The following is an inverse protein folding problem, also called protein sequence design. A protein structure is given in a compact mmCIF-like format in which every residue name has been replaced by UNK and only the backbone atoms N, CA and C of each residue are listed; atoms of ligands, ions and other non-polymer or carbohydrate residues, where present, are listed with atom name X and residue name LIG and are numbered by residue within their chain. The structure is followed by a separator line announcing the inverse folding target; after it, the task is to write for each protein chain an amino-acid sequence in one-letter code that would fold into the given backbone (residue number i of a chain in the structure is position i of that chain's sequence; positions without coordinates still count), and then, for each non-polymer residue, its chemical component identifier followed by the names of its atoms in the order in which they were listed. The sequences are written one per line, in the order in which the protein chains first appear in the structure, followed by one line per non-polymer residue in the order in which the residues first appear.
data_IF_464327855264
#
_entry.id   IF_464327855264
#
_cell.length_a   1.000
_cell.length_b   1.000
_cell.length_c   1.000
_cell.angle_alpha   90.00
_cell.angle_beta   90.00
_cell.angle_gamma   90.00
#
_symmetry.space_group_name_H-M   'P 1'
#
loop_
_entity.id
_entity.type
_entity.pdbx_description
1 polymer ?
#
# COMPACT_ATOMS: atom_id res chain seq x y z
N UNK A 1 12.02 17.26 11.52
CA UNK A 1 11.75 17.22 9.86
C UNK A 1 11.70 18.43 9.09
N UNK A 2 13.50 19.61 9.05
CA UNK A 2 13.22 21.00 8.84
C UNK A 2 12.58 20.71 7.82
N UNK A 3 11.48 22.03 7.88
CA UNK A 3 10.92 22.55 6.58
C UNK A 3 10.77 22.80 5.19
N UNK A 4 12.42 22.83 4.76
CA UNK A 4 12.87 23.08 3.51
C UNK A 4 13.57 22.19 2.57
N UNK A 5 13.55 20.54 2.77
CA UNK A 5 13.85 19.83 2.25
C UNK A 5 12.74 19.15 1.48
N UNK A 6 12.30 19.80 0.75
CA UNK A 6 10.82 18.76 -0.07
C UNK A 6 11.28 19.11 -1.65
N UNK A 7 11.46 18.06 -2.55
CA UNK A 7 11.65 18.29 -3.81
C UNK A 7 12.92 17.40 -3.79
N UNK A 8 13.61 17.94 -5.19
CA UNK A 8 15.24 17.04 -5.30
C UNK A 8 15.92 17.63 -4.19
N UNK A 9 16.50 16.62 -4.15
CA UNK A 9 17.84 16.93 -3.27
C UNK A 9 18.64 17.50 -4.37
N UNK A 10 19.41 18.74 -3.37
CA UNK A 10 20.62 19.63 -3.98
C UNK A 10 21.68 19.51 -3.26
N UNK A 11 21.89 19.10 -2.14
CA UNK A 11 23.00 18.80 -1.19
C UNK A 11 23.81 17.19 -1.15
N UNK A 12 24.87 17.81 -1.35
CA UNK A 12 25.58 16.19 -1.32
C UNK A 12 26.08 15.54 -0.27
N UNK A 13 26.13 14.20 -0.54
CA UNK A 13 26.64 13.30 0.61
C UNK A 13 25.28 12.27 1.23
N UNK A 14 24.26 11.89 0.55
CA UNK A 14 23.80 10.80 0.31
C UNK A 14 23.84 9.72 0.14
N UNK A 15 23.63 8.99 0.86
CA UNK A 15 24.18 7.35 0.79
C UNK A 15 22.97 6.22 1.17
N UNK A 16 22.81 5.54 0.40
CA UNK A 16 22.33 4.09 0.74
C UNK A 16 22.91 3.29 1.60
N UNK A 17 22.20 2.99 3.02
CA UNK A 17 23.20 2.32 4.10
C UNK A 17 22.09 0.99 4.36
N UNK A 18 22.65 -0.06 4.24
CA UNK A 18 22.02 -1.26 4.96
C UNK A 18 21.37 -0.25 6.71
N UNK A 19 20.22 -0.59 7.14
CA UNK A 19 19.65 0.21 8.63
C UNK A 19 19.98 -1.02 9.71
N UNK A 20 20.20 -2.04 9.02
CA UNK A 20 21.05 -3.48 10.30
C UNK A 20 22.45 -3.38 10.48
N UNK A 21 23.27 -2.94 9.54
CA UNK A 21 24.63 -3.41 9.66
C UNK A 21 25.47 -1.79 9.62
N UNK A 22 24.32 -0.98 9.18
CA UNK A 22 24.75 0.66 8.91
C UNK A 22 25.93 0.62 7.74
N UNK A 23 26.33 -0.61 7.35
CA UNK A 23 27.20 -0.40 5.49
C UNK A 23 26.19 0.33 4.77
N UNK A 24 27.48 0.85 3.86
CA UNK A 24 26.97 2.13 2.69
C UNK A 24 27.16 1.11 1.72
N UNK A 25 25.89 1.00 0.91
CA UNK A 25 25.24 0.10 0.13
C UNK A 25 25.56 0.99 -1.40
N UNK A 26 25.48 1.59 -1.85
CA UNK A 26 25.72 2.91 -2.19
C UNK A 26 25.30 4.31 -2.80
N UNK A 27 26.42 5.24 -3.09
CA UNK A 27 26.67 6.54 -3.50
C UNK A 27 25.52 7.20 -4.41
N UNK A 28 24.61 7.28 -4.59
CA UNK A 28 23.64 7.97 -5.63
C UNK A 28 24.30 9.08 -6.13
N UNK A 29 24.35 9.71 -7.32
CA UNK A 29 24.55 11.23 -8.23
C UNK A 29 24.10 12.04 -6.79
N UNK A 30 25.34 13.35 -6.93
CA UNK A 30 25.08 14.14 -6.19
C UNK A 30 24.29 15.21 -7.23
N UNK A 31 24.60 15.65 -8.11
CA UNK A 31 23.83 16.55 -8.73
C UNK A 31 22.77 17.25 -9.05
N UNK A 32 22.07 17.92 -8.86
CA UNK A 32 20.58 18.45 -9.02
C UNK A 32 20.40 18.18 -10.84
N UNK A 33 21.21 18.20 -11.17
CA UNK A 33 20.84 18.50 -12.98
C UNK A 33 21.30 17.17 -13.32
N UNK A 34 21.94 16.08 -13.20
CA UNK A 34 22.17 15.13 -13.25
C UNK A 34 21.02 14.45 -12.84
N UNK A 35 20.29 14.06 -11.47
CA UNK A 35 19.31 13.37 -11.10
C UNK A 35 18.06 14.36 -11.50
N UNK A 36 18.16 15.06 -11.92
CA UNK A 36 16.91 15.29 -13.38
C UNK A 36 17.05 14.66 -14.45
N UNK A 37 18.20 15.04 -15.35
CA UNK A 37 18.32 13.99 -16.71
C UNK A 37 18.47 12.18 -16.36
N UNK A 38 18.52 12.08 -15.47
CA UNK A 38 18.45 10.26 -15.25
C UNK A 38 16.74 10.25 -14.44
N UNK A 39 16.01 11.43 -14.20
CA UNK A 39 14.81 10.79 -13.86
C UNK A 39 13.79 11.12 -15.47
N UNK A 40 14.49 12.06 -16.20
CA UNK A 40 13.47 12.51 -17.52
C UNK A 40 13.88 11.15 -18.11
N UNK A 41 15.32 10.42 -18.24
CA UNK A 41 15.14 9.20 -18.88
C UNK A 41 14.52 7.95 -18.22
N UNK A 42 14.53 7.69 -17.14
CA UNK A 42 13.60 6.94 -16.41
C UNK A 42 11.85 7.37 -16.48
N UNK A 43 11.31 8.31 -17.06
CA UNK A 43 10.33 8.84 -17.24
C UNK A 43 9.85 8.53 -18.87
N UNK A 44 11.16 8.27 -19.67
CA UNK A 44 10.78 8.04 -21.33
C UNK A 44 10.94 6.33 -20.72
N UNK A 45 11.68 5.72 -20.64
CA UNK A 45 11.82 4.10 -20.12
C UNK A 45 10.21 4.21 -19.61
N UNK A 46 10.00 4.36 -18.66
CA UNK A 46 8.32 4.05 -17.94
C UNK A 46 7.43 4.01 -19.23
N UNK A 47 7.35 5.12 -20.28
CA UNK A 47 6.03 5.36 -21.02
C UNK A 47 6.95 4.53 -22.18
N UNK A 48 7.40 4.10 -23.09
CA UNK A 48 8.07 3.59 -23.89
C UNK A 48 7.56 2.11 -23.94
N UNK A 49 7.06 1.72 -24.70
CA UNK A 49 6.31 0.48 -25.18
C UNK A 49 7.24 -0.52 -25.97
N UNK A 50 7.78 0.54 -27.16
CA UNK A 50 8.98 -0.55 -28.44
C UNK A 50 9.88 -1.48 -28.09
N UNK A 51 10.23 -1.38 -26.93
CA UNK A 51 11.24 -2.60 -26.19
C UNK A 51 10.63 -4.04 -26.02
N UNK A 52 9.38 -4.17 -26.38
CA UNK A 52 8.52 -5.48 -26.24
C UNK A 52 9.35 -6.24 -24.84
N UNK A 53 9.45 -5.52 -23.93
CA UNK A 53 9.92 -5.90 -22.58
C UNK A 53 8.49 -6.15 -21.75
N UNK A 54 8.50 -7.70 -21.26
CA UNK A 54 7.16 -7.58 -20.19
C UNK A 54 7.52 -6.89 -18.88
N UNK A 55 6.21 -6.32 -18.83
CA UNK A 55 5.79 -5.25 -18.00
C UNK A 55 6.09 -5.65 -16.09
N UNK A 56 6.30 -7.23 -16.02
CA UNK A 56 7.26 -7.20 -15.08
C UNK A 56 8.34 -7.34 -15.08
N UNK A 57 8.73 -7.41 -15.22
CA UNK A 57 10.23 -7.46 -15.97
C UNK A 57 10.83 -5.51 -15.71
N UNK A 58 9.97 -5.13 -16.41
CA UNK A 58 10.22 -4.09 -16.86
C UNK A 58 10.28 -3.18 -15.31
N UNK A 59 8.86 -3.47 -14.62
CA UNK A 59 9.00 -2.85 -13.31
C UNK A 59 10.28 -3.33 -12.44
N UNK A 60 10.74 -4.26 -12.63
CA UNK A 60 12.03 -4.07 -11.47
C UNK A 60 13.22 -3.76 -12.05
N UNK A 61 13.78 -3.24 -13.35
CA UNK A 61 14.26 -2.51 -14.01
C UNK A 61 13.82 -0.83 -13.29
N UNK A 62 12.73 -0.82 -13.61
CA UNK A 62 12.36 1.08 -13.03
C UNK A 62 12.37 0.75 -11.58
N UNK A 63 12.11 0.17 -10.75
CA UNK A 63 12.28 -0.18 -9.51
C UNK A 63 14.10 0.21 -8.97
N UNK A 64 15.07 -0.74 -9.89
CA UNK A 64 16.48 -0.38 -10.03
C UNK A 64 16.44 0.64 -9.96
N UNK A 65 16.54 1.24 -10.73
CA UNK A 65 16.61 3.04 -11.59
C UNK A 65 16.45 3.88 -10.53
N UNK A 66 15.34 3.82 -10.20
CA UNK A 66 14.16 4.88 -9.28
C UNK A 66 15.33 4.52 -8.02
N UNK A 67 15.55 3.44 -7.18
CA UNK A 67 16.72 3.49 -6.16
C UNK A 67 18.22 3.94 -6.30
N UNK A 68 18.77 3.36 -7.56
CA UNK A 68 19.91 3.86 -7.92
C UNK A 68 20.00 6.01 -8.01
N UNK A 69 18.57 6.10 -8.15
CA UNK A 69 19.07 7.93 -9.07
C UNK A 69 18.62 8.21 -7.44
N UNK A 70 18.21 7.85 -6.36
CA UNK A 70 17.53 8.11 -4.93
C UNK A 70 17.51 9.84 -4.96
N UNK A 71 16.62 10.40 -5.52
CA UNK A 71 16.18 11.60 -6.03
C UNK A 71 15.51 12.72 -4.75
N UNK A 72 15.46 12.08 -3.84
CA UNK A 72 14.78 12.39 -2.51
C UNK A 72 15.92 12.59 -1.04
N UNK A 73 15.45 13.26 -0.17
CA UNK A 73 16.28 13.54 1.32
C UNK A 73 15.61 12.33 1.76
N UNK A 74 14.40 11.96 1.62
CA UNK A 74 13.71 11.01 2.43
C UNK A 74 12.64 10.77 1.03
N UNK A 75 12.04 9.01 1.83
CA UNK A 75 10.97 8.40 1.53
C UNK A 75 11.34 7.74 -0.01
N UNK A 76 12.53 7.94 -0.98
CA UNK A 76 12.96 7.19 -1.98
C UNK A 76 12.05 5.59 -2.06
N UNK A 77 12.85 4.69 -1.12
CA UNK A 77 11.61 3.18 -1.32
C UNK A 77 10.38 3.78 -1.34
N UNK A 78 9.69 4.14 -0.54
CA UNK A 78 8.02 4.74 -0.37
C UNK A 78 7.39 5.14 -1.58
N UNK A 79 8.16 6.17 -2.22
CA UNK A 79 7.80 6.54 -3.69
C UNK A 79 8.72 5.59 -4.77
N UNK A 80 9.25 4.76 -4.76
CA UNK A 80 9.73 3.61 -5.54
C UNK A 80 8.76 2.37 -5.72
N UNK A 81 8.27 2.09 -4.32
CA UNK A 81 7.50 1.20 -4.35
C UNK A 81 5.87 1.21 -4.65
N UNK A 82 5.80 2.94 -4.49
CA UNK A 82 4.33 3.68 -5.51
C UNK A 82 4.34 3.36 -6.93
N UNK A 83 5.75 3.61 -7.30
CA UNK A 83 5.86 3.90 -8.77
C UNK A 83 5.41 2.54 -9.65
N UNK A 84 6.04 1.34 -8.79
CA UNK A 84 5.98 -0.12 -8.74
C UNK A 84 4.25 -0.27 -9.31
N UNK A 85 3.70 -0.24 -8.06
CA UNK A 85 2.22 -0.28 -8.24
C UNK A 85 1.20 0.61 -9.05
N UNK A 86 1.75 2.10 -9.38
CA UNK A 86 1.32 2.73 -10.25
C UNK A 86 1.62 2.38 -11.98
N UNK A 87 2.74 1.58 -11.63
CA UNK A 87 2.91 0.93 -13.31
C UNK A 87 2.19 -0.16 -13.75
N UNK A 88 2.22 -1.32 -12.75
CA UNK A 88 1.37 -2.31 -13.10
C UNK A 88 -0.40 -1.71 -13.19
N UNK A 89 -0.92 -0.79 -12.73
CA UNK A 89 -2.04 -0.28 -13.13
C UNK A 89 -1.81 0.69 -14.29
N UNK A 90 -1.16 0.99 -14.70
CA UNK A 90 -1.17 1.95 -15.81
C UNK A 90 -0.73 0.24 -17.21
N UNK A 91 0.17 -0.18 -17.25
CA UNK A 91 -0.03 -1.71 -17.72
C UNK A 91 -0.90 -2.66 -17.67
N UNK A 92 -2.12 -2.13 -16.93
CA UNK A 92 -3.36 -2.93 -16.89
C UNK A 92 -3.28 -4.40 -16.26
N UNK A 93 -2.29 -4.88 -15.71
CA UNK A 93 -2.18 -5.68 -14.78
C UNK A 93 -2.61 -5.45 -13.28
N UNK A 94 -3.33 -4.58 -13.03
CA UNK A 94 -4.31 -4.51 -11.81
C UNK A 94 -5.41 -3.25 -12.22
N UNK A 95 -5.88 -3.38 -11.74
CA UNK A 95 -7.37 -2.77 -11.80
C UNK A 95 -7.02 -1.31 -10.99
N UNK A 96 -6.28 -1.83 -9.54
CA UNK A 96 -6.09 -0.48 -8.76
C UNK A 96 -5.18 -0.94 -8.14
N UNK A 97 -4.30 -0.11 -7.23
CA UNK A 97 -3.14 0.20 -6.78
C UNK A 97 -3.17 -0.72 -5.58
N UNK A 98 -3.83 -2.05 -5.55
CA UNK A 98 -3.49 -2.96 -3.77
C UNK A 98 -2.45 -4.00 -4.12
N UNK A 99 -1.89 -3.86 -4.60
CA UNK A 99 -0.48 -4.69 -4.56
C UNK A 99 0.62 -4.09 -3.83
N UNK A 100 0.47 -4.48 -2.52
CA UNK A 100 1.88 -3.88 -1.22
C UNK A 100 3.07 -4.56 -1.48
N UNK A 101 3.92 -4.30 -2.21
CA UNK A 101 4.85 -4.88 -2.22
C UNK A 101 6.10 -4.83 -1.06
N UNK A 102 5.48 -4.11 -0.31
CA UNK A 102 7.01 -3.11 0.87
C UNK A 102 6.75 -4.40 1.91
N UNK A 103 5.96 -4.83 1.86
CA UNK A 103 5.47 -5.74 3.25
C UNK A 103 7.02 -7.17 3.21
N UNK A 104 6.77 -7.76 1.66
CA UNK A 104 8.01 -8.93 1.22
C UNK A 104 9.36 -7.86 1.02
N UNK A 105 9.74 -6.68 0.39
CA UNK A 105 10.77 -6.18 0.45
C UNK A 105 11.17 -5.50 1.98
N UNK A 106 10.64 -5.73 3.04
CA UNK A 106 10.76 -5.35 4.34
C UNK A 106 11.21 -6.91 5.15
N UNK A 107 10.38 -7.70 4.98
CA UNK A 107 10.72 -9.52 5.48
C UNK A 107 12.40 -9.52 4.98
N UNK A 108 12.44 -9.53 3.37
CA UNK A 108 13.38 -9.66 2.99
C UNK A 108 14.77 -8.52 2.35
N UNK A 109 14.73 -8.05 3.58
CA UNK A 109 15.31 -6.69 3.66
C UNK A 109 16.93 -6.74 2.66
N UNK A 110 17.52 -7.91 3.45
CA UNK A 110 18.79 -8.06 3.35
C UNK A 110 19.24 -8.92 1.83
N UNK A 111 18.51 -9.51 1.47
CA UNK A 111 18.84 -10.26 0.22
C UNK A 111 18.46 -8.79 -1.18
N UNK A 112 17.66 -8.05 -0.63
CA UNK A 112 17.10 -7.21 -1.60
C UNK A 112 18.10 -5.82 -1.64
N UNK A 113 19.20 -5.69 -0.70
CA UNK A 113 20.56 -4.94 -0.56
C UNK A 113 22.01 -5.73 -0.99
N UNK A 114 21.59 -7.08 -0.76
CA UNK A 114 22.83 -7.91 -1.94
C UNK A 114 22.40 -8.10 -3.03
N UNK A 115 21.35 -8.48 -3.83
CA UNK A 115 20.98 -8.20 -5.44
C UNK A 115 20.88 -6.83 -5.71
N UNK A 116 20.63 -5.55 -4.89
CA UNK A 116 21.15 -4.60 -5.73
C UNK A 116 22.48 -4.29 -5.73
N UNK A 117 23.35 -4.51 -4.99
CA UNK A 117 24.97 -4.75 -5.35
C UNK A 117 25.31 -5.26 -6.09
N UNK A 118 24.79 -6.45 -6.63
CA UNK A 118 25.07 -7.65 -7.48
C UNK A 118 24.83 -7.18 -8.86
N UNK A 119 23.86 -6.59 -8.91
CA UNK A 119 23.39 -5.94 -9.98
C UNK A 119 24.16 -5.08 -10.47
N UNK A 120 24.59 -3.97 -9.63
CA UNK A 120 25.60 -2.85 -9.77
C UNK A 120 26.95 -3.19 -10.23
N UNK A 121 27.23 -4.15 -9.77
CA UNK A 121 29.05 -4.82 -9.29
C UNK A 121 29.18 -6.09 -10.15
N UNK A 122 28.38 -7.07 -10.67
CA UNK A 122 28.51 -8.23 -11.20
C UNK A 122 27.37 -8.28 -12.82
N UNK A 123 26.64 -6.95 -12.70
CA UNK A 123 25.23 -7.31 -13.99
C UNK A 123 24.63 -7.85 -13.15
N UNK A 124 24.12 -8.65 -12.58
CA UNK A 124 23.26 -9.55 -12.07
C UNK A 124 21.96 -9.63 -11.85
N UNK A 125 21.76 -8.71 -13.62
CA UNK A 125 19.55 -8.76 -13.42
C UNK A 125 19.03 -9.85 -13.47
N UNK A 126 19.39 -11.17 -13.31
CA UNK A 126 18.45 -12.38 -13.74
C UNK A 126 17.83 -12.10 -12.45
N UNK A 127 18.83 -12.43 -11.42
CA UNK A 127 18.79 -12.63 -9.62
C UNK A 127 18.04 -11.68 -9.04
N UNK A 128 17.98 -10.23 -9.60
CA UNK A 128 17.10 -9.37 -9.09
C UNK A 128 15.64 -9.14 -9.85
N UNK A 129 15.78 -9.64 -11.27
CA UNK A 129 14.32 -9.78 -11.40
C UNK A 129 13.25 -11.16 -11.01
N UNK A 130 14.02 -12.07 -10.36
CA UNK A 130 13.41 -13.33 -9.88
C UNK A 130 13.01 -12.78 -8.45
N UNK A 131 13.65 -12.29 -8.03
CA UNK A 131 13.39 -11.24 -6.52
C UNK A 131 12.26 -10.76 -6.74
N UNK A 132 12.07 -9.58 -7.41
CA UNK A 132 10.71 -9.34 -7.72
C UNK A 132 10.01 -9.53 -8.21
N UNK A 133 9.86 -10.71 -9.19
CA UNK A 133 8.94 -11.60 -9.62
C UNK A 133 8.13 -12.16 -8.84
N UNK A 134 8.80 -13.10 -7.76
CA UNK A 134 8.82 -13.74 -6.70
C UNK A 134 8.06 -12.97 -5.70
N UNK A 135 8.27 -11.87 -5.53
CA UNK A 135 7.92 -10.65 -4.52
C UNK A 135 6.18 -10.41 -4.59
N UNK A 136 6.00 -10.30 -5.96
CA UNK A 136 4.88 -10.31 -6.92
C UNK A 136 3.88 -11.35 -6.80
N UNK A 137 4.59 -12.50 -7.14
CA UNK A 137 3.95 -13.59 -6.97
C UNK A 137 3.25 -13.69 -5.46
N UNK A 138 3.91 -13.67 -4.43
CA UNK A 138 4.10 -14.05 -2.88
C UNK A 138 2.75 -12.64 -2.57
N UNK A 139 3.01 -11.39 -2.48
CA UNK A 139 2.40 -10.73 -2.00
C UNK A 139 0.82 -10.20 -2.86
N UNK A 140 0.37 -10.91 -4.24
CA UNK A 140 -0.61 -11.31 -4.72
C UNK A 140 -1.14 -12.45 -4.44
N UNK A 141 -0.64 -13.28 -3.68
CA UNK A 141 -1.22 -14.48 -2.85
C UNK A 141 -1.95 -14.45 -1.91
N UNK A 142 -1.18 -13.26 -1.28
CA UNK A 142 -1.54 -12.78 -0.40
C UNK A 142 -2.95 -11.67 0.02
N UNK A 143 -2.16 -10.74 -1.38
CA UNK A 143 -4.31 -9.99 -1.48
C UNK A 143 -4.89 -11.03 -1.10
N UNK A 144 -5.22 -11.53 -2.91
CA UNK A 144 -6.03 -12.69 -2.77
C UNK A 144 -6.54 -13.57 -1.67
N UNK A 145 -5.79 -13.91 -1.08
CA UNK A 145 -6.73 -14.56 0.36
C UNK A 145 -7.07 -13.88 0.92
N UNK A 146 -6.60 -12.26 1.55
CA UNK A 146 -7.32 -11.18 2.21
C UNK A 146 -8.19 -10.61 1.15
N UNK A 147 -8.62 -10.63 0.00
CA UNK A 147 -9.81 -10.41 -0.37
C UNK A 147 -10.89 -11.43 -0.14
N UNK A 148 -10.63 -12.71 -0.31
CA UNK A 148 -11.21 -13.78 0.03
C UNK A 148 -12.04 -13.94 1.08
N UNK A 149 -11.32 -13.70 2.07
CA UNK A 149 -11.50 -13.55 3.79
C UNK A 149 -12.74 -12.42 4.21
N UNK A 150 -12.19 -11.66 3.58
CA UNK A 150 -12.72 -10.16 3.90
C UNK A 150 -14.56 -10.75 2.88
N UNK A 151 -14.35 -11.15 1.67
CA UNK A 151 -15.54 -11.66 1.21
C UNK A 151 -16.86 -12.61 1.99
N UNK A 152 -16.14 -13.21 2.38
CA UNK A 152 -16.62 -14.65 3.72
C UNK A 152 -16.82 -13.34 4.72
N UNK A 153 -16.51 -12.61 5.48
CA UNK A 153 -16.34 -11.90 6.61
C UNK A 153 -17.95 -11.09 6.12
N UNK A 154 -18.00 -10.43 5.09
CA UNK A 154 -18.89 -9.90 4.43
C UNK A 154 -20.61 -10.33 4.58
N UNK A 155 -20.32 -12.16 4.28
CA UNK A 155 -21.83 -13.00 3.96
C UNK A 155 -21.84 -12.82 5.40
N UNK A 156 -21.00 -13.35 6.46
CA UNK A 156 -21.37 -14.01 7.72
C UNK A 156 -21.71 -12.72 8.46
N UNK A 157 -21.05 -11.32 8.04
CA UNK A 157 -21.95 -10.19 9.08
C UNK A 157 -23.29 -10.29 8.22
N UNK A 158 -23.21 -10.55 7.02
CA UNK A 158 -24.99 -9.86 6.62
C UNK A 158 -25.66 -10.74 7.25
N UNK A 159 -25.25 -12.39 7.11
CA UNK A 159 -26.66 -13.64 7.90
C UNK A 159 -26.96 -13.01 9.33
N UNK A 160 -25.15 -12.47 9.90
CA UNK A 160 -26.03 -12.22 11.21
C UNK A 160 -26.24 -11.22 11.76
N UNK A 161 -26.72 -10.21 10.83
CA UNK A 161 -26.99 -9.04 11.07
C UNK A 161 -28.89 -9.36 10.24
N UNK A 162 -28.67 -10.03 9.56
CA UNK A 162 -30.74 -10.37 9.54
C UNK A 162 -31.07 -11.24 10.57
N UNK A 163 -30.06 -11.42 11.66
CA UNK A 163 -30.58 -12.79 12.61
C UNK A 163 -30.92 -11.70 13.74
N UNK A 164 -29.91 -10.96 14.00
CA UNK A 164 -29.59 -9.97 14.89
C UNK A 164 -30.19 -8.36 15.31
N UNK A 165 -30.47 -7.59 14.09
CA UNK A 165 -31.04 -6.14 13.91
C UNK A 165 -31.88 -6.26 12.79
N UNK A 166 -32.56 -7.38 12.19
CA UNK A 166 -33.60 -7.03 10.90
C UNK A 166 -34.28 -5.78 10.72
N UNK A 167 -34.38 -5.33 11.55
CA UNK A 167 -35.46 -3.86 11.07
C UNK A 167 -34.33 -3.04 10.41
N UNK A 168 -32.85 -2.88 10.85
CA UNK A 168 -31.77 -2.33 10.25
C UNK A 168 -30.82 -2.59 9.10
N UNK A 169 -31.22 -3.77 8.89
CA UNK A 169 -30.39 -4.78 8.08
C UNK A 169 -30.19 -4.61 6.49
N UNK A 170 -30.14 -3.48 5.49
CA UNK A 170 -29.50 -3.45 4.56
C UNK A 170 -27.94 -3.30 3.95
N UNK A 171 -27.97 -3.71 2.59
CA UNK A 171 -27.14 -3.61 1.65
C UNK A 171 -25.79 -2.56 1.70
N UNK A 172 -26.86 -1.39 1.63
CA UNK A 172 -26.14 -0.13 1.35
C UNK A 172 -25.59 -0.12 3.32
N UNK A 173 -26.02 -0.20 3.98
CA UNK A 173 -25.92 -0.15 5.50
C UNK A 173 -24.70 -1.48 5.49
N UNK A 174 -24.53 -2.61 5.16
CA UNK A 174 -23.09 -3.29 5.21
C UNK A 174 -21.89 -2.75 4.49
N UNK A 175 -22.40 -2.29 2.96
CA UNK A 175 -21.17 -2.45 2.48
C UNK A 175 -20.81 -1.31 2.99
N UNK A 176 -21.15 0.10 3.85
CA UNK A 176 -20.90 1.46 4.26
C UNK A 176 -19.81 0.69 5.80
N UNK A 177 -20.25 -0.32 6.47
CA UNK A 177 -19.45 -1.14 7.54
C UNK A 177 -18.40 -1.56 7.05
N UNK A 178 -18.02 -1.87 5.69
CA UNK A 178 -16.76 -2.74 5.43
C UNK A 178 -15.63 -1.46 4.49
N UNK A 179 -16.41 -0.30 4.02
CA UNK A 179 -15.58 0.93 3.28
C UNK A 179 -14.60 0.78 4.37
N UNK A 180 -14.48 1.50 5.13
CA UNK A 180 -13.16 1.67 6.36
C UNK A 180 -13.49 0.49 7.42
N UNK A 181 -12.47 0.59 8.35
CA UNK A 181 -12.46 0.07 9.68
C UNK A 181 -12.82 0.86 10.46
N UNK A 182 -13.81 1.94 10.54
CA UNK A 182 -14.51 2.77 11.19
C UNK A 182 -15.36 3.48 10.89
N UNK A 183 -16.52 4.04 11.31
CA UNK A 183 -17.49 4.65 10.87
C UNK A 183 -17.62 5.60 11.59
N UNK A 184 -18.23 6.53 11.45
CA UNK A 184 -19.07 8.13 12.44
C UNK A 184 -20.36 8.31 12.11
N UNK A 185 -20.88 8.53 12.86
CA UNK A 185 -22.80 9.46 12.72
C UNK A 185 -23.08 10.07 11.21
N UNK A 186 -21.76 11.06 10.93
CA UNK A 186 -22.03 11.90 9.64
C UNK A 186 -21.77 10.81 8.23
N UNK A 187 -21.13 9.50 8.60
CA UNK A 187 -20.88 8.49 7.09
C UNK A 187 -22.28 7.83 7.05
N UNK A 188 -22.71 7.52 7.57
CA UNK A 188 -23.50 6.71 7.48
C UNK A 188 -25.18 7.61 7.77
N UNK A 189 -25.33 8.85 7.71
CA UNK A 189 -26.58 9.73 7.50
C UNK A 189 -26.24 10.19 6.27
N UNK A 190 -24.87 10.45 5.80
CA UNK A 190 -24.80 10.68 4.67
C UNK A 190 -24.94 9.64 3.22
N UNK A 191 -24.18 8.65 3.88
CA UNK A 191 -24.19 7.49 2.87
C UNK A 191 -25.30 6.20 2.64
N UNK A 192 -26.33 6.67 3.80
CA UNK A 192 -27.77 5.49 3.91
C UNK A 192 -29.68 7.03 2.70
N UNK A 193 -28.49 8.23 3.37
CA UNK A 193 -29.68 9.66 3.21
C UNK A 193 -30.96 9.78 4.08
N UNK A 194 -30.71 9.16 5.36
CA UNK A 194 -30.80 8.82 6.95
C UNK A 194 -30.83 9.73 7.75
N UNK A 195 -31.91 10.36 8.63
CA UNK A 195 -31.04 11.56 9.65
C UNK A 195 -30.31 11.71 10.66
N UNK A 196 -29.41 12.32 11.52
CA UNK A 196 -28.52 11.68 12.50
C UNK A 196 -29.14 11.05 13.58
N UNK A 197 -30.50 11.14 14.10
CA UNK A 197 -30.96 10.57 14.93
C UNK A 197 -30.93 9.07 14.90
N UNK A 198 -31.68 8.96 13.41
CA UNK A 198 -31.85 7.64 12.79
C UNK A 198 -30.11 6.85 12.77
N UNK A 199 -29.35 7.17 11.90
CA UNK A 199 -28.21 6.57 11.58
C UNK A 199 -27.32 6.66 13.31
N UNK A 200 -27.86 7.00 14.41
CA UNK A 200 -27.17 7.39 15.51
C UNK A 200 -27.64 5.85 15.88
N UNK A 201 -28.92 5.54 15.97
CA UNK A 201 -30.30 4.48 16.70
C UNK A 201 -29.32 3.14 15.94
N UNK A 202 -29.17 3.53 14.39
CA UNK A 202 -28.37 2.09 13.83
C UNK A 202 -26.91 1.68 14.06
N UNK A 203 -26.42 3.04 14.99
CA UNK A 203 -24.76 2.39 15.27
C UNK A 203 -24.65 1.68 16.66
N UNK A 204 -25.85 2.59 17.48
CA UNK A 204 -26.25 1.93 19.14
C UNK A 204 -26.58 0.40 19.07
N UNK A 205 -27.61 0.46 17.91
CA UNK A 205 -27.91 -1.00 17.40
C UNK A 205 -26.98 -2.24 16.97
N UNK A 206 -26.26 -1.59 16.46
CA UNK A 206 -25.33 -2.71 16.13
C UNK A 206 -23.96 -3.37 17.08
N UNK A 207 -23.82 -1.65 17.64
CA UNK A 207 -22.99 -1.92 18.88
C UNK A 207 -23.36 -3.00 20.12
N UNK A 208 -24.71 -2.69 20.45
CA UNK A 208 -25.35 -3.62 21.36
C UNK A 208 -25.44 -4.89 20.47
N UNK A 209 -25.71 -5.14 19.71
CA UNK A 209 -25.06 -6.82 19.03
C UNK A 209 -24.36 -7.00 18.80
N UNK A 210 -23.36 -6.73 19.20
CA UNK A 210 -21.81 -6.75 19.15
C UNK A 210 -20.94 -6.77 17.76
N UNK A 211 -21.88 -5.88 16.39
CA UNK A 211 -20.76 -5.76 15.26
C UNK A 211 -19.90 -4.39 15.77
N UNK A 212 -19.66 -3.36 16.35
CA UNK A 212 -18.92 -2.44 16.39
C UNK A 212 -18.74 -2.89 17.67
N UNK A 213 -17.68 -1.45 18.25
CA UNK A 213 -17.76 -1.13 19.14
C UNK A 213 -17.18 0.27 19.33
N UNK A 214 -17.22 1.08 20.27
CA UNK A 214 -16.94 2.84 20.27
C UNK A 214 -16.27 3.44 21.10
N UNK A 215 -15.33 4.31 20.67
CA UNK A 215 -14.88 4.71 20.99
C UNK A 215 -14.29 6.50 21.31
N UNK A 216 -14.27 7.04 22.11
CA UNK A 216 -14.58 8.43 21.95
C UNK A 216 -13.42 9.28 21.72
N UNK A 217 -12.86 9.90 20.47
CA UNK A 217 -11.87 10.53 20.19
C UNK A 217 -12.45 12.28 20.38
N UNK A 218 -11.76 13.01 21.29
CA UNK A 218 -11.77 14.34 21.51
C UNK A 218 -13.87 14.92 21.60
N UNK A 219 -13.75 15.50 20.78
CA UNK A 219 -15.74 15.47 20.62
C UNK A 219 -16.78 14.39 19.67
N UNK A 220 -15.96 13.49 19.13
CA UNK A 220 -16.63 12.24 18.30
C UNK A 220 -16.40 10.98 18.72
N UNK A 221 -17.93 10.22 18.60
CA UNK A 221 -17.75 9.58 19.07
C UNK A 221 -17.20 8.35 17.65
N UNK A 222 -16.43 7.68 17.26
CA UNK A 222 -15.94 6.44 16.34
C UNK A 222 -16.21 5.43 16.73
N UNK A 223 -16.84 4.53 15.76
CA UNK A 223 -17.27 3.03 15.94
C UNK A 223 -16.63 2.09 15.20
N UNK A 224 -15.90 1.04 15.42
CA UNK A 224 -14.81 0.51 15.13
C UNK A 224 -15.54 -1.02 14.78
N UNK A 225 -15.51 -1.31 13.11
CA UNK A 225 -16.20 -3.00 13.09
C UNK A 225 -14.97 -3.82 13.51
N UNK A 226 -14.99 -4.43 14.36
CA UNK A 226 -14.38 -5.10 15.52
C UNK A 226 -14.02 -6.43 14.63
N UNK A 227 -14.87 -7.16 13.82
CA UNK A 227 -14.49 -8.75 13.26
C UNK A 227 -13.72 -8.19 12.14
N UNK A 228 -13.45 -7.00 11.32
CA UNK A 228 -13.00 -6.62 10.20
C UNK A 228 -11.55 -6.23 10.04
N UNK A 229 -11.51 -5.17 11.58
CA UNK A 229 -9.96 -4.87 12.54
C UNK A 229 -9.47 -5.79 13.08
N UNK A 230 -10.33 -7.29 13.64
CA UNK A 230 -9.58 -8.58 14.21
C UNK A 230 -8.70 -9.12 12.95
N UNK A 231 -9.86 -9.48 11.62
CA UNK A 231 -8.87 -9.68 10.51
C UNK A 231 -7.64 -9.34 9.95
N UNK A 232 -7.63 -8.15 9.79
CA UNK A 232 -7.23 -7.11 8.89
C UNK A 232 -5.39 -7.15 9.91
N UNK A 233 -5.80 -7.42 11.51
CA UNK A 233 -4.32 -7.29 12.78
C UNK A 233 -3.79 -8.12 12.56
N UNK A 234 -4.66 -9.41 12.23
CA UNK A 234 -4.06 -10.83 12.43
C UNK A 234 -3.10 -11.07 11.34
N UNK A 235 -3.13 -10.25 9.77
CA UNK A 235 -2.69 -10.26 8.63
C UNK A 235 -1.13 -9.44 9.05
N UNK A 236 -1.45 -9.24 9.44
CA UNK A 236 -0.10 -7.75 9.97
C UNK A 236 0.78 -8.17 11.20
N UNK A 237 0.42 -9.24 11.49
CA UNK A 237 1.28 -10.56 12.40
C UNK A 237 2.16 -11.50 11.91
#
# INVERSE_FOLDING_TARGET
IEKNNAGIRKISGTVLKNPESGEIIYTPPESEAVIKELLANLENYINDDSDEVDPLVKMAVIHYQFESIHPFYDGNGRTGRIINVLYLVLKELLDSPILYLSKYILENRNEYYSLFREVRENNRWDQWIIYFLKGIEETAVRSLNLLKEINSLIEKTAADMKRKVPKIQSRELLELLFTEFYTKIPYIQEGLGVTRKTASNYLSSLEDAGFLSSEKMGREKIYKNIRLFELIKNINQ
#
